data_IF_985791329765
#
_entry.id   IF_985791329765
#
_cell.length_a   1.000
_cell.length_b   1.000
_cell.length_c   1.000
_cell.angle_alpha   90.00
_cell.angle_beta   90.00
_cell.angle_gamma   90.00
#
_symmetry.space_group_name_H-M   'P 1'
#
loop_
_entity.id
_entity.type
_entity.pdbx_description
1 polymer ?
#
# COMPACT_ATOMS: atom_id res chain seq x y z
N UNK A 1 -10.62 8.00 -15.25
CA UNK A 1 -11.58 8.75 -14.69
C UNK A 1 -11.63 9.86 -15.31
N UNK A 2 -11.05 10.93 -15.79
CA UNK A 2 -11.32 11.62 -17.33
C UNK A 2 -12.50 11.30 -17.90
N UNK A 3 -12.19 10.00 -19.03
CA UNK A 3 -13.64 9.46 -19.59
C UNK A 3 -14.90 9.47 -18.72
N UNK A 4 -14.90 9.19 -16.96
CA UNK A 4 -16.56 8.57 -16.91
C UNK A 4 -17.02 10.16 -16.45
N UNK A 5 -16.15 11.03 -16.00
CA UNK A 5 -16.33 12.72 -15.52
C UNK A 5 -16.95 13.36 -17.22
N UNK A 6 -16.66 13.29 -18.37
CA UNK A 6 -17.24 13.17 -19.17
C UNK A 6 -18.24 13.00 -19.60
N UNK A 7 -18.91 11.42 -19.27
CA UNK A 7 -19.63 11.18 -19.92
C UNK A 7 -20.86 11.73 -18.85
N UNK A 8 -20.25 11.42 -17.46
CA UNK A 8 -21.38 12.35 -16.65
C UNK A 8 -21.65 13.92 -16.84
N UNK A 9 -21.11 14.56 -17.04
CA UNK A 9 -21.24 15.93 -17.69
C UNK A 9 -21.92 16.09 -19.22
N UNK A 10 -21.48 14.91 -19.92
CA UNK A 10 -22.45 15.11 -21.19
C UNK A 10 -23.92 14.35 -21.16
N UNK A 11 -24.29 13.16 -20.40
CA UNK A 11 -25.45 13.03 -20.10
C UNK A 11 -26.38 14.26 -19.09
N UNK A 12 -25.73 15.16 -17.88
CA UNK A 12 -26.23 16.15 -17.31
C UNK A 12 -26.67 17.08 -18.56
N UNK A 13 -25.63 17.48 -19.39
CA UNK A 13 -25.76 18.97 -20.48
C UNK A 13 -27.05 17.87 -21.37
N UNK A 14 -27.01 17.01 -22.07
CA UNK A 14 -28.15 16.40 -22.51
C UNK A 14 -29.44 16.61 -22.08
N UNK A 15 -29.61 16.19 -20.31
CA UNK A 15 -30.75 16.31 -19.67
C UNK A 15 -31.08 17.84 -19.60
N UNK A 16 -30.32 18.73 -19.54
CA UNK A 16 -30.87 20.35 -19.42
C UNK A 16 -30.76 20.69 -20.81
N UNK A 17 -30.90 20.29 -21.96
CA UNK A 17 -30.70 20.80 -23.13
C UNK A 17 -32.46 20.22 -23.61
N UNK A 18 -32.72 19.00 -22.88
CA UNK A 18 -34.32 18.23 -23.64
C UNK A 18 -35.28 19.24 -22.34
N UNK A 19 -34.73 19.56 -21.24
CA UNK A 19 -35.66 20.15 -19.94
C UNK A 19 -35.60 21.42 -20.65
N UNK A 20 -35.12 22.44 -21.08
CA UNK A 20 -34.69 23.35 -21.60
C UNK A 20 -35.74 23.45 -23.12
N UNK A 21 -35.38 22.93 -24.00
CA UNK A 21 -36.23 22.96 -25.25
C UNK A 21 -37.70 22.25 -24.99
N UNK A 22 -37.87 21.83 -24.08
CA UNK A 22 -39.03 21.24 -23.60
C UNK A 22 -39.74 22.81 -22.47
N UNK A 23 -38.98 23.63 -21.61
CA UNK A 23 -39.73 24.50 -21.82
C UNK A 23 -39.95 25.77 -22.82
N UNK A 24 -38.79 25.81 -23.75
CA UNK A 24 -39.11 26.66 -24.36
C UNK A 24 -39.77 26.40 -25.99
N UNK A 25 -40.41 25.44 -25.91
CA UNK A 25 -41.67 24.90 -26.89
C UNK A 25 -42.58 24.26 -26.42
N UNK A 26 -42.94 24.89 -25.54
CA UNK A 26 -44.10 24.79 -24.57
C UNK A 26 -45.26 25.99 -24.78
N UNK A 27 -46.48 25.55 -25.70
CA UNK A 27 -47.63 26.63 -25.89
C UNK A 27 -48.41 26.29 -24.54
N UNK A 28 -49.26 26.68 -24.42
CA UNK A 28 -50.74 26.59 -23.72
C UNK A 28 -51.74 25.60 -23.49
N UNK A 29 -51.03 24.75 -24.96
CA UNK A 29 -52.14 23.08 -25.19
C UNK A 29 -50.88 21.84 -24.24
N UNK A 30 -49.62 22.28 -24.17
CA UNK A 30 -48.65 21.31 -23.33
C UNK A 30 -48.63 20.73 -22.45
N UNK A 31 -49.28 21.32 -21.83
CA UNK A 31 -48.90 20.59 -20.19
C UNK A 31 -48.49 19.49 -19.71
N UNK A 32 -49.03 18.59 -20.82
CA UNK A 32 -48.62 17.03 -21.03
C UNK A 32 -47.38 16.53 -21.05
N UNK A 33 -46.93 17.64 -21.78
CA UNK A 33 -45.66 17.25 -22.76
C UNK A 33 -44.29 17.84 -21.69
N UNK A 34 -44.95 19.27 -21.10
CA UNK A 34 -44.11 19.56 -20.24
C UNK A 34 -43.78 18.84 -18.79
N UNK A 35 -44.64 18.17 -18.23
CA UNK A 35 -44.95 16.76 -17.56
C UNK A 35 -44.26 15.90 -17.40
N UNK A 36 -44.16 15.80 -18.89
CA UNK A 36 -43.17 14.16 -19.73
C UNK A 36 -41.84 14.65 -19.66
N UNK A 37 -41.49 15.62 -20.00
CA UNK A 37 -40.04 16.11 -20.23
C UNK A 37 -39.65 16.16 -18.57
N UNK A 38 -40.50 16.65 -17.79
CA UNK A 38 -40.07 17.00 -16.41
C UNK A 38 -39.56 15.84 -15.73
N UNK A 39 -40.46 15.11 -15.90
CA UNK A 39 -40.27 13.67 -15.63
C UNK A 39 -38.87 12.47 -15.87
N UNK A 40 -38.90 13.03 -17.13
CA UNK A 40 -38.03 12.02 -18.06
C UNK A 40 -36.53 13.01 -17.49
N UNK A 41 -36.86 14.24 -17.19
CA UNK A 41 -35.27 14.78 -16.81
C UNK A 41 -34.76 14.67 -15.14
N UNK A 42 -36.26 14.27 -14.41
CA UNK A 42 -35.55 14.16 -12.89
C UNK A 42 -35.56 12.79 -13.17
N UNK A 43 -35.55 11.61 -14.33
CA UNK A 43 -35.06 10.60 -13.66
C UNK A 43 -33.53 10.26 -14.58
N UNK A 44 -33.58 11.51 -15.66
CA UNK A 44 -32.17 11.06 -15.98
C UNK A 44 -31.16 11.95 -15.28
N UNK A 45 -31.32 12.66 -14.54
CA UNK A 45 -30.75 13.35 -13.54
C UNK A 45 -30.56 12.45 -12.45
N UNK A 46 -31.58 11.63 -11.94
CA UNK A 46 -31.44 10.75 -10.93
C UNK A 46 -30.40 9.68 -11.15
N UNK A 47 -30.47 9.16 -12.59
CA UNK A 47 -29.47 8.06 -13.14
C UNK A 47 -28.00 8.67 -13.25
N UNK A 48 -28.06 9.82 -13.47
CA UNK A 48 -26.57 10.89 -13.56
C UNK A 48 -25.99 10.77 -12.16
N UNK A 49 -26.90 10.57 -11.16
CA UNK A 49 -26.43 11.18 -9.55
C UNK A 49 -25.91 9.60 -8.89
N UNK A 50 -26.40 8.81 -9.26
CA UNK A 50 -26.31 7.26 -9.05
C UNK A 50 -24.88 6.80 -9.56
N UNK A 51 -24.87 7.14 -10.64
CA UNK A 51 -23.51 7.05 -11.53
C UNK A 51 -22.47 7.46 -11.27
N UNK A 52 -22.58 8.85 -10.85
CA UNK A 52 -21.69 9.37 -9.89
C UNK A 52 -21.06 8.98 -8.68
N UNK A 53 -21.96 8.46 -7.87
CA UNK A 53 -21.98 8.01 -6.52
C UNK A 53 -21.23 6.46 -6.77
N UNK A 54 -21.84 5.77 -7.72
CA UNK A 54 -20.80 4.22 -7.94
C UNK A 54 -19.54 4.23 -8.05
N UNK A 55 -19.42 5.53 -9.11
CA UNK A 55 -18.08 5.07 -9.55
C UNK A 55 -17.11 6.00 -8.28
N UNK A 56 -17.88 7.12 -7.41
CA UNK A 56 -16.84 7.75 -6.04
C UNK A 56 -16.75 6.61 -5.06
N UNK A 57 -18.18 5.39 -5.18
CA UNK A 57 -17.76 4.35 -3.78
C UNK A 57 -16.63 3.11 -4.47
N UNK A 58 -16.65 3.01 -5.99
CA UNK A 58 -15.59 1.69 -6.11
C UNK A 58 -14.34 2.64 -6.88
N UNK A 59 -13.93 3.79 -6.62
CA UNK A 59 -12.74 4.37 -6.72
C UNK A 59 -12.13 4.28 -5.09
N UNK A 60 -12.72 4.67 -4.47
CA UNK A 60 -13.01 4.75 -2.62
C UNK A 60 -12.74 3.44 -2.02
N UNK A 61 -13.31 2.11 -2.69
CA UNK A 61 -12.80 0.99 -2.22
C UNK A 61 -11.97 0.35 -3.11
N UNK A 62 -11.51 0.73 -4.10
CA UNK A 62 -10.25 0.39 -5.20
C UNK A 62 -9.12 1.28 -4.63
N UNK A 63 -9.33 2.01 -4.21
CA UNK A 63 -8.21 3.43 -3.16
C UNK A 63 -7.97 2.16 -1.56
N UNK A 64 -8.66 1.93 -1.30
CA UNK A 64 -8.94 1.44 0.17
C UNK A 64 -7.82 0.18 -0.26
N UNK A 65 -8.08 -0.95 -1.69
CA UNK A 65 -7.76 -2.15 -1.83
C UNK A 65 -6.18 -2.02 -1.54
N UNK A 66 -5.63 -1.12 -2.82
CA UNK A 66 -4.69 -0.57 -2.86
C UNK A 66 -3.45 -0.29 -1.49
N UNK A 67 -3.90 0.57 -1.27
CA UNK A 67 -3.56 1.59 0.44
C UNK A 67 -2.95 0.31 0.82
N UNK A 68 -4.25 -1.09 1.38
CA UNK A 68 -4.01 -2.57 2.22
C UNK A 68 -3.12 -3.46 1.75
N UNK A 69 -2.84 -3.29 0.33
CA UNK A 69 -1.87 -3.93 -0.98
C UNK A 69 -0.43 -3.73 -0.19
N UNK A 70 -0.77 -2.29 -0.25
CA UNK A 70 0.94 -1.83 -0.62
C UNK A 70 1.59 -1.99 1.29
N UNK A 71 0.74 -1.50 1.69
CA UNK A 71 0.70 -1.46 4.05
C UNK A 71 1.19 -2.92 4.17
N UNK A 72 0.37 -4.24 3.31
CA UNK A 72 1.05 -5.41 3.79
C UNK A 72 2.30 -5.44 3.11
N UNK A 73 2.80 -5.22 2.15
CA UNK A 73 4.15 -5.88 1.45
C UNK A 73 4.98 -4.68 1.93
N UNK A 74 4.78 -3.53 2.38
CA UNK A 74 5.34 -3.09 3.30
C UNK A 74 5.87 -3.73 4.98
N UNK A 75 5.17 -4.01 4.66
CA UNK A 75 5.25 -4.98 6.44
C UNK A 75 5.89 -5.94 6.39
N UNK A 76 6.05 -6.79 5.31
CA UNK A 76 6.46 -8.29 4.65
C UNK A 76 8.37 -7.82 4.18
N UNK A 77 8.22 -6.67 4.00
CA UNK A 77 9.44 -6.32 3.52
C UNK A 77 10.87 -5.96 4.74
N UNK A 78 9.80 -4.89 5.62
CA UNK A 78 10.37 -4.94 6.83
C UNK A 78 10.33 -5.69 7.92
N UNK A 79 9.37 -7.02 8.12
CA UNK A 79 9.86 -8.17 8.69
C UNK A 79 10.67 -9.00 8.25
N UNK A 80 11.36 -9.41 7.07
CA UNK A 80 12.25 -9.66 6.20
C UNK A 80 13.51 -8.96 7.12
N UNK A 81 13.73 -7.74 6.42
CA UNK A 81 14.43 -7.52 6.61
C UNK A 81 15.22 -7.24 8.59
N UNK A 82 14.21 -7.45 9.43
CA UNK A 82 14.04 -7.03 10.61
C UNK A 82 14.68 -8.53 11.05
N UNK A 83 13.98 -9.55 10.46
CA UNK A 83 14.76 -11.09 10.62
C UNK A 83 15.95 -11.45 10.50
N UNK A 84 16.07 -11.09 9.34
CA UNK A 84 18.07 -10.69 8.62
C UNK A 84 18.62 -10.35 9.99
N UNK A 85 18.04 -9.41 10.40
CA UNK A 85 19.36 -8.21 11.57
C UNK A 85 19.25 -9.47 13.00
N UNK A 86 17.66 -9.34 13.30
CA UNK A 86 17.83 -9.78 15.03
C UNK A 86 17.60 -10.70 14.84
N UNK A 87 17.04 -11.70 14.09
CA UNK A 87 16.36 -14.09 13.90
C UNK A 87 14.56 -13.33 14.29
N UNK A 88 14.81 -14.40 14.90
CA UNK A 88 13.16 -14.93 15.16
C UNK A 88 12.37 -15.83 14.30
N UNK A 89 11.32 -16.32 14.15
CA UNK A 89 10.55 -17.43 13.75
C UNK A 89 10.52 -16.97 12.46
N UNK A 90 10.61 -17.60 10.96
CA UNK A 90 10.57 -17.25 9.84
C UNK A 90 9.07 -16.73 9.24
N UNK A 91 8.21 -16.95 10.21
CA UNK A 91 6.68 -16.78 9.89
C UNK A 91 6.14 -15.52 10.32
N UNK A 92 5.41 -14.62 9.58
CA UNK A 92 5.21 -13.23 9.70
C UNK A 92 4.10 -12.96 10.74
N UNK A 93 4.69 -12.45 11.95
CA UNK A 93 3.76 -12.55 13.08
C UNK A 93 4.15 -11.10 14.02
N UNK A 94 3.52 -10.16 13.53
CA UNK A 94 2.77 -8.93 13.95
C UNK A 94 3.96 -8.48 15.26
N UNK A 95 2.89 -9.16 16.19
CA UNK A 95 3.16 -9.19 17.54
C UNK A 95 5.00 -9.52 17.84
N UNK A 96 5.63 -10.54 17.23
CA UNK A 96 6.64 -10.79 17.40
C UNK A 96 7.36 -9.77 17.28
N UNK A 97 7.38 -9.48 15.84
CA UNK A 97 8.09 -8.59 15.25
C UNK A 97 8.10 -6.85 15.89
N UNK A 98 7.11 -6.55 16.64
CA UNK A 98 6.78 -5.74 18.00
C UNK A 98 8.02 -6.23 19.65
N UNK A 99 7.76 -7.28 19.39
CA UNK A 99 8.48 -7.86 20.90
C UNK A 99 10.18 -7.98 20.52
N UNK A 100 10.35 -8.05 19.28
CA UNK A 100 11.47 -7.92 18.93
C UNK A 100 12.05 -6.67 18.21
N UNK A 101 11.62 -5.99 18.46
CA UNK A 101 12.05 -4.07 18.39
C UNK A 101 12.07 -4.20 19.74
N UNK A 102 11.17 -4.10 20.50
CA UNK A 102 11.46 -3.71 22.15
C UNK A 102 12.44 -4.54 22.54
N UNK A 103 13.11 -5.51 22.10
CA UNK A 103 14.49 -6.41 22.45
C UNK A 103 15.44 -6.08 21.91
N UNK A 104 15.71 -5.01 20.43
CA UNK A 104 16.68 -4.64 20.02
C UNK A 104 17.44 -3.55 20.18
N UNK A 105 18.95 -3.93 20.54
CA UNK A 105 19.97 -3.05 21.59
C UNK A 105 20.45 -1.96 20.56
N UNK A 106 20.96 -0.95 21.49
CA UNK A 106 21.69 -0.03 20.23
C UNK A 106 23.10 -0.48 20.33
N UNK A 107 23.38 -1.34 20.94
CA UNK A 107 24.65 -1.90 20.74
C UNK A 107 24.53 -3.73 20.02
N UNK A 108 23.90 -3.80 19.20
CA UNK A 108 23.35 -4.81 18.36
C UNK A 108 24.39 -4.44 17.07
N UNK A 109 25.25 -5.64 16.65
CA UNK A 109 25.68 -5.55 15.28
C UNK A 109 25.19 -5.54 14.00
N UNK A 110 25.59 -4.30 13.11
CA UNK A 110 24.66 -4.07 12.29
C UNK A 110 26.21 -4.21 11.04
N UNK A 111 25.81 -5.01 10.54
CA UNK A 111 26.51 -5.51 9.46
C UNK A 111 26.55 -4.95 7.90
N UNK A 112 27.42 -4.27 7.39
CA UNK A 112 27.01 -3.20 6.13
C UNK A 112 26.16 -4.47 5.29
N UNK A 113 25.50 -5.25 4.69
CA UNK A 113 24.93 -5.90 3.94
C UNK A 113 22.96 -6.10 4.53
N UNK A 114 22.92 -5.99 6.02
CA UNK A 114 22.22 -5.52 7.06
C UNK A 114 21.51 -3.97 6.68
N UNK A 115 22.42 -3.27 6.97
CA UNK A 115 22.54 -1.86 6.66
C UNK A 115 22.02 -1.12 5.11
N UNK A 116 22.19 -2.15 4.36
CA UNK A 116 22.34 -2.49 3.05
C UNK A 116 20.15 -2.75 2.76
N UNK A 117 19.73 -3.69 3.71
CA UNK A 117 18.52 -4.13 3.35
C UNK A 117 17.56 -2.75 3.54
N UNK A 118 17.98 -2.26 5.31
CA UNK A 118 17.12 -1.48 5.47
C UNK A 118 17.37 0.56 4.48
N UNK A 119 18.22 0.21 4.00
CA UNK A 119 18.67 1.63 2.88
C UNK A 119 17.87 1.16 1.88
N UNK A 120 17.72 -0.51 1.36
CA UNK A 120 17.19 -0.66 0.12
C UNK A 120 14.96 -0.36 0.17
N UNK A 121 14.73 -0.71 1.85
CA UNK A 121 13.74 -0.53 2.14
C UNK A 121 13.46 1.17 2.45
N UNK A 122 14.11 2.16 2.91
CA UNK A 122 13.97 2.98 2.79
C UNK A 122 14.06 3.95 1.25
N UNK A 123 14.36 3.19 0.67
CA UNK A 123 14.25 4.07 -0.75
C UNK A 123 13.17 2.98 -1.61
N UNK A 124 12.98 1.89 -1.50
CA UNK A 124 11.90 1.92 -1.71
C UNK A 124 10.45 2.53 -1.03
N UNK A 125 10.49 2.91 -0.16
CA UNK A 125 9.48 3.85 0.81
C UNK A 125 9.52 5.13 -0.12
N UNK A 126 10.46 5.66 0.08
CA UNK A 126 10.84 7.34 -0.87
C UNK A 126 10.02 6.88 -2.35
N UNK A 127 10.37 5.86 -2.70
CA UNK A 127 9.62 5.54 -4.54
C UNK A 127 8.30 5.69 -4.32
N UNK A 128 7.72 5.09 -3.45
CA UNK A 128 6.05 4.69 -3.29
C UNK A 128 5.65 5.92 -3.32
N UNK A 129 6.23 6.95 -1.99
CA UNK A 129 5.80 8.42 -1.78
C UNK A 129 5.79 9.30 -2.88
N UNK A 130 6.72 9.04 -3.47
CA UNK A 130 6.93 10.02 -4.92
C UNK A 130 5.60 9.96 -6.13
N UNK A 131 6.26 8.29 -6.36
CA UNK A 131 5.18 7.87 -7.42
C UNK A 131 3.71 7.59 -7.23
N UNK A 132 3.37 7.74 -5.90
CA UNK A 132 1.85 7.27 -5.80
C UNK A 132 1.10 8.33 -4.86
N UNK A 133 0.96 9.31 -5.68
CA UNK A 133 0.53 10.77 -4.46
C UNK A 133 -0.95 10.77 -4.30
N UNK A 134 -1.63 10.33 -4.73
CA UNK A 134 -3.35 10.14 -4.60
C UNK A 134 -3.26 8.93 -3.41
N UNK A 135 -2.28 7.80 -3.47
CA UNK A 135 -2.22 7.28 -2.04
C UNK A 135 -1.90 7.53 -0.88
N UNK A 136 -1.57 8.66 -0.74
CA UNK A 136 -0.56 8.94 -0.02
C UNK A 136 -1.39 10.09 0.14
N UNK A 137 -2.42 10.96 -0.37
CA UNK A 137 -3.49 11.79 -0.11
C UNK A 137 -4.90 10.72 0.19
N UNK A 138 -5.11 9.71 -0.04
CA UNK A 138 -6.02 8.88 0.81
C UNK A 138 -5.50 8.28 1.93
N UNK A 139 -4.50 7.78 2.64
CA UNK A 139 -4.81 7.45 3.67
C UNK A 139 -3.61 8.11 4.03
N UNK A 140 -3.48 8.89 5.85
CA UNK A 140 -2.41 9.88 6.15
C UNK A 140 -1.15 8.89 6.67
N UNK A 141 -2.21 7.50 7.51
CA UNK A 141 -1.17 6.86 8.42
C UNK A 141 -0.19 5.89 7.14
N UNK A 142 -0.75 5.40 6.08
CA UNK A 142 0.26 5.01 4.71
C UNK A 142 1.19 5.94 4.78
N UNK A 143 1.05 7.42 5.01
CA UNK A 143 1.94 7.85 4.03
C UNK A 143 3.22 8.80 5.22
N UNK A 144 2.97 8.43 6.57
CA UNK A 144 3.40 8.53 7.69
C UNK A 144 4.38 7.33 7.75
N UNK A 145 3.57 6.05 7.50
CA UNK A 145 4.62 5.13 7.76
C UNK A 145 5.86 5.01 6.41
N UNK A 146 5.51 5.18 5.30
CA UNK A 146 6.22 5.58 4.86
C UNK A 146 7.40 6.72 4.49
N UNK A 147 6.97 7.70 5.16
CA UNK A 147 7.61 8.89 5.60
C UNK A 147 8.94 8.56 6.81
N UNK A 148 8.66 7.22 7.59
CA UNK A 148 9.57 6.44 9.29
C UNK A 148 10.48 6.13 8.37
N UNK A 149 10.04 5.40 7.47
CA UNK A 149 10.85 4.30 6.80
C UNK A 149 11.77 5.17 5.56
N UNK A 150 11.11 6.16 4.80
CA UNK A 150 12.19 7.08 3.61
C UNK A 150 13.49 7.23 4.63
N UNK A 151 12.95 7.57 5.79
CA UNK A 151 14.51 7.77 6.43
C UNK A 151 15.14 7.10 6.43
N UNK A 152 15.05 5.78 6.84
CA UNK A 152 16.25 4.58 6.64
C UNK A 152 17.52 4.66 5.22
N UNK A 153 16.82 5.70 4.23
CA UNK A 153 17.64 5.46 3.35
C UNK A 153 18.99 6.58 3.31
N UNK A 154 18.34 7.60 4.25
CA UNK A 154 19.92 8.28 4.72
C UNK A 154 20.72 8.02 5.38
N UNK A 155 20.67 6.23 5.89
CA UNK A 155 22.18 5.77 6.65
C UNK A 155 22.91 5.84 6.01
N UNK A 156 22.77 5.58 4.53
CA UNK A 156 24.31 5.90 3.30
C UNK A 156 24.93 7.32 3.71
N UNK A 157 24.29 7.99 4.17
CA UNK A 157 24.68 9.26 4.19
C UNK A 157 25.40 9.39 6.12
N UNK A 158 25.17 9.03 6.71
CA UNK A 158 25.17 9.09 7.92
C UNK A 158 26.32 8.39 8.55
N UNK A 159 26.94 7.40 7.98
CA UNK A 159 27.87 6.60 8.39
C UNK A 159 28.96 6.47 9.91
N UNK A 160 28.58 7.23 10.65
CA UNK A 160 29.37 7.42 11.43
C UNK A 160 27.99 7.79 12.75
N UNK A 161 27.19 7.55 12.65
CA UNK A 161 26.28 8.28 13.36
C UNK A 161 24.96 7.54 13.74
N UNK A 162 24.84 6.72 12.51
CA UNK A 162 23.53 5.64 12.81
C UNK A 162 23.35 4.55 13.99
N UNK A 163 23.11 4.56 15.24
CA UNK A 163 22.80 3.99 15.99
C UNK A 163 21.88 2.66 15.64
N UNK A 164 22.18 1.70 16.31
CA UNK A 164 20.53 1.04 15.80
C UNK A 164 19.12 1.05 16.53
N UNK A 165 19.36 1.94 17.53
CA UNK A 165 18.20 3.14 17.84
C UNK A 165 17.51 3.73 16.98
N UNK A 166 18.17 4.30 15.90
CA UNK A 166 17.40 5.11 14.97
C UNK A 166 16.76 4.18 14.08
N UNK A 167 17.12 3.43 13.47
CA UNK A 167 16.99 2.40 13.30
C UNK A 167 15.36 1.63 13.83
N UNK A 168 15.70 1.00 14.91
CA UNK A 168 14.47 0.78 15.75
C UNK A 168 13.46 1.84 15.89
N UNK A 169 13.94 3.32 16.11
CA UNK A 169 12.39 3.87 15.96
C UNK A 169 11.75 4.48 15.10
N UNK A 170 12.21 4.17 13.79
CA UNK A 170 11.94 4.66 12.25
C UNK A 170 11.00 3.35 12.27
N UNK A 171 11.45 2.00 11.96
CA UNK A 171 10.68 0.62 11.86
C UNK A 171 8.93 0.75 13.02
N UNK A 172 9.78 0.93 14.24
CA UNK A 172 8.36 1.24 15.19
C UNK A 172 7.53 2.42 14.94
N UNK A 173 7.90 3.30 14.50
CA UNK A 173 6.45 4.14 14.08
C UNK A 173 6.18 3.86 12.73
N UNK A 174 7.15 2.91 11.67
CA UNK A 174 6.38 2.29 10.70
C UNK A 174 5.26 1.50 10.90
N UNK A 175 5.80 0.45 11.57
CA UNK A 175 4.91 -0.87 11.97
C UNK A 175 3.59 -0.27 12.66
N UNK A 176 3.44 0.30 13.64
CA UNK A 176 2.63 0.74 14.38
C UNK A 176 1.56 1.47 12.94
N UNK A 177 2.14 2.47 12.31
CA UNK A 177 0.95 3.15 11.20
C UNK A 177 0.71 1.70 10.25
N UNK A 178 1.32 1.14 9.60
CA UNK A 178 1.21 -0.56 9.03
C UNK A 178 0.27 -1.00 9.36
N UNK A 179 0.29 -1.55 10.45
CA UNK A 179 -0.63 -2.99 11.50
C UNK A 179 -1.88 -2.49 11.47
N UNK A 180 -2.02 -0.61 11.63
CA UNK A 180 -3.62 -0.27 12.10
C UNK A 180 -3.97 -0.21 10.64
N UNK A 181 -3.53 0.36 9.31
CA UNK A 181 -4.09 -0.42 8.10
C UNK A 181 -4.43 -1.35 7.70
N UNK A 182 -3.81 -2.34 7.47
CA UNK A 182 -4.25 -4.11 7.62
C UNK A 182 -4.74 -4.43 9.00
N UNK A 183 -5.12 -3.65 9.88
CA UNK A 183 -6.43 -4.17 10.65
C UNK A 183 -5.56 -5.44 12.05
N UNK A 184 -4.19 -5.43 11.86
CA UNK A 184 -3.96 -5.92 12.50
C UNK A 184 -3.37 -5.44 13.83
N UNK A 185 -4.15 -5.79 15.14
CA UNK A 185 -4.00 -4.93 16.44
C UNK A 185 -2.65 -5.85 16.65
N UNK A 186 -1.74 -5.15 17.19
CA UNK A 186 -0.37 -5.92 17.68
C UNK A 186 -0.86 -6.17 19.72
N UNK A 187 -0.97 -7.59 20.06
CA UNK A 187 -1.57 -8.02 20.74
C UNK A 187 -0.45 -7.66 22.13
N UNK A 188 -0.49 -6.97 23.23
CA UNK A 188 0.29 -6.58 24.69
C UNK A 188 0.99 -8.27 24.89
N UNK A 189 0.89 -9.38 24.27
CA UNK A 189 1.17 -10.38 25.01
C UNK A 189 2.71 -10.42 25.29
N UNK A 190 3.10 -10.78 26.35
CA UNK A 190 5.04 -11.28 26.24
C UNK A 190 5.07 -12.38 25.07
N UNK A 191 5.58 -12.27 24.19
CA UNK A 191 6.20 -13.75 23.09
C UNK A 191 7.74 -13.65 24.43
N UNK A 192 7.51 -14.59 25.56
CA UNK A 192 8.56 -15.26 25.89
C UNK A 192 9.80 -15.84 24.67
N UNK A 193 9.11 -16.11 23.43
CA UNK A 193 9.51 -17.04 22.25
C UNK A 193 10.23 -16.11 21.94
N UNK A 194 9.88 -15.27 21.53
CA UNK A 194 10.86 -14.42 20.57
C UNK A 194 11.74 -14.14 21.19
N UNK A 195 12.56 -14.05 22.39
CA UNK A 195 13.80 -13.52 23.09
C UNK A 195 14.64 -15.30 23.01
N UNK A 196 14.06 -16.33 22.63
CA UNK A 196 14.75 -17.66 22.43
C UNK A 196 15.40 -17.84 20.88
N UNK A 197 14.52 -17.18 20.19
CA UNK A 197 14.72 -17.19 18.54
C UNK A 197 15.53 -15.58 18.31
N UNK A 198 15.53 -14.93 19.27
CA UNK A 198 16.99 -13.75 19.08
C UNK A 198 18.21 -14.18 18.72
N UNK A 199 19.00 -13.59 17.79
CA UNK A 199 20.37 -14.21 17.65
C UNK A 199 20.90 -12.86 16.78
N UNK A 200 20.93 -11.61 17.55
CA UNK A 200 21.75 -10.55 16.22
C UNK A 200 23.44 -10.92 15.81
N UNK A 201 23.87 -12.18 16.25
CA UNK A 201 25.26 -12.23 15.97
C UNK A 201 25.65 -11.99 14.40
N UNK A 202 26.76 -11.08 13.85
CA UNK A 202 27.14 -11.25 12.66
C UNK A 202 26.56 -12.74 12.01
N UNK A 203 27.41 -14.08 12.56
CA UNK A 203 26.95 -14.84 11.24
C UNK A 203 25.89 -15.25 11.61
N UNK A 204 25.02 -15.17 12.61
CA UNK A 204 23.75 -15.39 12.48
C UNK A 204 22.76 -14.26 11.24
N UNK A 205 22.80 -13.18 11.17
CA UNK A 205 22.58 -12.05 10.10
C UNK A 205 23.34 -12.46 8.70
N UNK A 206 24.55 -13.00 8.99
CA UNK A 206 25.14 -13.89 7.47
C UNK A 206 24.01 -15.04 6.64
N UNK A 207 23.82 -15.89 7.89
CA UNK A 207 23.46 -17.06 7.10
C UNK A 207 21.74 -17.18 7.22
N UNK A 208 21.21 -15.96 7.71
CA UNK A 208 20.01 -15.98 7.02
C UNK A 208 19.92 -14.95 5.62
N UNK A 209 20.85 -14.15 5.55
CA UNK A 209 21.16 -13.52 4.31
C UNK A 209 21.03 -14.19 3.53
N UNK A 210 21.78 -14.94 3.28
CA UNK A 210 22.41 -15.93 2.05
C UNK A 210 21.67 -16.62 1.79
N UNK A 211 20.19 -17.75 3.16
CA UNK A 211 19.63 -18.58 3.01
C UNK A 211 18.55 -17.69 2.11
N UNK A 212 17.83 -16.60 2.68
CA UNK A 212 17.30 -15.64 1.86
C UNK A 212 17.47 -15.30 0.40
N UNK A 213 19.04 -15.16 -0.13
CA UNK A 213 19.82 -14.50 -0.94
C UNK A 213 19.09 -15.99 -2.01
N UNK A 214 19.54 -17.73 -1.49
CA UNK A 214 19.48 -18.43 -2.40
C UNK A 214 17.67 -18.99 -2.97
N UNK A 215 17.38 -18.67 -1.99
CA UNK A 215 15.26 -19.16 -2.12
C UNK A 215 15.11 -17.79 -3.06
N UNK A 216 15.52 -16.45 -3.41
CA UNK A 216 14.98 -15.52 -4.33
C UNK A 216 15.65 -15.47 -5.43
N UNK A 217 16.88 -16.08 -5.51
CA UNK A 217 17.63 -16.82 -6.57
C UNK A 217 16.75 -18.03 -7.35
N UNK A 218 16.32 -19.11 -6.69
CA UNK A 218 15.68 -20.44 -7.39
C UNK A 218 14.34 -20.33 -7.71
N UNK A 219 13.55 -18.91 -6.62
CA UNK A 219 12.19 -18.72 -7.18
C UNK A 219 12.16 -17.87 -8.87
N UNK A 220 13.39 -16.75 -8.88
CA UNK A 220 13.09 -16.03 -10.16
C UNK A 220 13.35 -16.83 -11.28
N UNK A 221 14.46 -18.12 -10.86
CA UNK A 221 14.78 -19.15 -12.15
C UNK A 221 13.56 -19.96 -12.54
N UNK A 222 12.88 -20.40 -11.43
CA UNK A 222 11.51 -20.91 -11.66
C UNK A 222 10.54 -20.15 -12.66
N UNK A 223 10.24 -18.99 -12.26
CA UNK A 223 9.50 -17.89 -13.18
C UNK A 223 9.85 -17.67 -14.43
N UNK A 224 11.19 -17.46 -14.46
CA UNK A 224 11.82 -17.09 -15.71
C UNK A 224 11.53 -18.82 -16.82
N UNK A 225 11.23 -19.78 -16.23
CA UNK A 225 11.73 -21.20 -17.09
C UNK A 225 9.71 -21.25 -17.18
N UNK A 226 8.87 -21.02 -16.54
CA UNK A 226 7.20 -20.76 -16.62
C UNK A 226 7.27 -19.96 -18.16
N UNK A 227 7.87 -18.57 -18.11
CA UNK A 227 7.10 -17.96 -19.04
C UNK A 227 7.94 -18.33 -20.54
N UNK A 228 8.88 -18.48 -20.64
CA UNK A 228 9.68 -19.23 -21.61
C UNK A 228 9.30 -21.04 -22.40
N UNK A 229 8.16 -21.72 -21.91
CA UNK A 229 7.67 -23.09 -22.37
C UNK A 229 6.84 -22.20 -23.80
N UNK A 230 7.41 -22.35 -24.69
CA UNK A 230 6.99 -22.52 -26.21
C UNK A 230 5.86 -23.12 -25.82
N UNK A 231 4.79 -22.70 -26.34
CA UNK A 231 3.21 -22.74 -26.42
C UNK A 231 2.89 -23.45 -27.55
N UNK A 232 2.62 -24.93 -27.16
CA UNK A 232 2.50 -26.19 -27.79
C UNK A 232 1.33 -25.24 -28.83
N UNK A 233 1.84 -24.97 -30.14
CA UNK A 233 0.97 -25.35 -31.45
C UNK A 233 0.57 -26.04 -31.89
N UNK A 234 -0.94 -26.40 -31.08
CA UNK A 234 -2.22 -27.26 -31.32
C UNK A 234 -2.21 -26.96 -32.88
N UNK A 235 -1.71 -28.11 -33.71
CA UNK A 235 -1.99 -28.29 -34.84
C UNK A 235 -2.79 -28.85 -35.34
#
# INVERSE_FOLDING_TARGET
MNTRIVLAIGCLFIAVVVIVTGVLLADDRQAEVISLFGNLGTELIGLAFTVAIIDWLLERKRLNEQVQHLAWRMLHDLDHAFWVWQGGRREFHLDELMALLDMADKDDPLPRFTEELFINLGIRASDNLRLQPKLMAHDRRLRAALKSLAGLAQIREAKNIVHAGYIVDGLRAAVTNLAEITGQMPHQGEFAAARSFRDPTFEAQQRRYRGSLHESIMRQGIDSMEHNSPGEEKH
#
